data_IF_185404403763
#
_entry.id   IF_185404403763
#
_cell.length_a   1.000
_cell.length_b   1.000
_cell.length_c   1.000
_cell.angle_alpha   90.00
_cell.angle_beta   90.00
_cell.angle_gamma   90.00
#
_symmetry.space_group_name_H-M   'P 1'
#
loop_
_entity.id
_entity.type
_entity.pdbx_description
1 polymer ?
#
# COMPACT_ATOMS: atom_id res chain seq x y z
N UNK A 1 -3.96 5.76 3.01
CA UNK A 1 -3.70 7.15 2.76
C UNK A 1 -2.93 7.57 1.39
N UNK A 2 -3.10 8.92 0.64
CA UNK A 2 -2.44 9.35 -0.49
C UNK A 2 -2.30 10.99 -0.12
N UNK A 3 -1.00 11.33 -0.59
CA UNK A 3 -0.34 12.61 -0.51
C UNK A 3 0.67 12.71 -1.35
N UNK A 4 1.13 14.19 -1.11
CA UNK A 4 2.14 14.71 -2.00
C UNK A 4 3.82 14.47 -1.26
N UNK A 5 3.30 14.22 0.38
CA UNK A 5 4.59 14.33 1.32
C UNK A 5 5.32 13.28 1.11
N UNK A 6 7.14 13.48 1.69
CA UNK A 6 8.05 12.20 1.33
C UNK A 6 7.75 11.16 2.23
N UNK A 7 7.84 9.97 1.71
CA UNK A 7 7.69 8.75 2.15
C UNK A 7 7.77 8.40 4.02
N UNK A 8 8.70 9.15 4.59
CA UNK A 8 9.13 9.06 6.46
C UNK A 8 8.15 9.79 6.59
N UNK A 9 7.84 11.47 6.43
CA UNK A 9 6.75 11.59 7.04
C UNK A 9 5.51 11.11 6.41
N UNK A 10 5.26 10.54 5.47
CA UNK A 10 3.75 10.19 5.44
C UNK A 10 3.54 9.34 6.62
N UNK A 11 4.63 7.87 6.83
CA UNK A 11 4.65 7.06 7.10
C UNK A 11 4.32 7.72 8.88
N UNK A 12 5.27 8.42 8.95
CA UNK A 12 5.29 8.84 10.68
C UNK A 12 3.74 9.26 11.00
N UNK A 13 3.56 10.43 10.10
CA UNK A 13 1.55 10.70 10.20
C UNK A 13 0.65 9.53 10.33
N UNK A 14 1.00 8.92 9.26
CA UNK A 14 0.05 7.87 9.28
C UNK A 14 0.09 6.36 10.24
N UNK A 15 1.11 6.39 11.02
CA UNK A 15 1.03 5.79 12.24
C UNK A 15 0.30 6.54 13.46
N UNK A 16 0.63 8.31 13.35
CA UNK A 16 0.12 8.97 14.63
C UNK A 16 -1.39 9.31 13.93
N UNK A 17 -1.93 9.13 13.06
CA UNK A 17 -3.43 9.29 13.03
C UNK A 17 -4.08 7.42 12.79
N UNK A 18 -3.26 6.73 12.88
CA UNK A 18 -4.15 5.26 12.72
C UNK A 18 -4.26 4.88 11.37
N UNK A 19 -4.08 5.38 10.68
CA UNK A 19 -3.96 4.76 9.25
C UNK A 19 -2.94 3.10 8.94
N UNK A 20 -1.78 3.34 9.72
CA UNK A 20 -1.35 2.18 9.89
C UNK A 20 -0.87 2.24 11.50
N UNK A 21 -1.67 1.05 11.87
CA UNK A 21 -1.75 0.28 12.85
C UNK A 21 -0.04 0.79 13.82
N UNK A 22 -0.33 0.76 15.04
CA UNK A 22 0.96 -0.05 16.09
C UNK A 22 1.62 -0.87 16.02
N UNK A 23 0.68 -1.54 15.89
CA UNK A 23 1.17 -3.32 15.41
C UNK A 23 1.32 -3.87 14.69
N UNK A 24 1.34 -3.19 13.25
CA UNK A 24 1.63 -3.36 12.44
C UNK A 24 2.87 -2.63 11.54
N UNK A 25 3.67 -3.66 10.91
CA UNK A 25 4.73 -3.56 10.21
C UNK A 25 4.48 -3.68 8.98
N UNK A 26 5.77 -2.41 7.78
CA UNK A 26 5.65 -2.61 6.98
C UNK A 26 7.41 -3.81 6.59
N UNK A 27 7.87 -4.09 5.40
CA UNK A 27 8.38 -4.78 4.93
C UNK A 27 9.84 -4.36 5.61
N UNK A 28 10.38 -3.14 5.56
CA UNK A 28 11.08 -2.13 6.15
C UNK A 28 11.24 -2.86 7.81
N UNK A 29 10.24 -2.44 8.08
CA UNK A 29 9.98 -2.40 9.87
C UNK A 29 10.56 -4.13 9.96
N UNK A 30 9.71 -5.14 8.94
CA UNK A 30 10.27 -6.65 9.55
C UNK A 30 11.79 -6.81 9.05
N UNK A 31 12.32 -6.19 7.97
CA UNK A 31 13.84 -6.49 7.69
C UNK A 31 14.94 -5.81 9.04
N UNK A 32 14.50 -4.74 9.40
CA UNK A 32 15.05 -3.90 10.33
C UNK A 32 15.14 -5.03 11.80
N UNK A 33 13.73 -5.40 12.13
CA UNK A 33 13.55 -6.17 13.34
C UNK A 33 14.40 -7.49 13.14
N UNK A 34 14.38 -8.39 12.16
CA UNK A 34 14.92 -9.48 11.95
C UNK A 34 16.55 -9.20 11.67
N UNK A 35 16.89 -8.63 11.02
CA UNK A 35 18.28 -8.15 10.59
C UNK A 35 18.48 -8.67 9.69
N UNK A 36 17.83 -8.67 8.39
CA UNK A 36 18.12 -9.23 6.97
C UNK A 36 17.59 -7.87 5.89
N UNK A 37 18.50 -8.55 4.88
CA UNK A 37 18.14 -7.41 3.79
C UNK A 37 16.87 -7.57 3.05
N UNK A 38 16.01 -6.57 2.89
CA UNK A 38 14.10 -6.03 2.36
C UNK A 38 14.48 -7.54 1.46
N UNK A 39 15.24 -7.90 0.74
CA UNK A 39 14.76 -8.65 -0.56
C UNK A 39 14.56 -10.16 0.15
N UNK A 40 15.02 -10.20 1.49
CA UNK A 40 14.74 -11.31 1.95
C UNK A 40 13.78 -11.48 2.55
N UNK A 41 12.81 -10.56 2.68
CA UNK A 41 11.25 -10.55 3.47
C UNK A 41 10.69 -10.89 2.26
N UNK A 42 9.70 -11.46 2.89
CA UNK A 42 8.22 -11.74 2.25
C UNK A 42 7.09 -10.77 2.24
N UNK A 43 7.07 -10.01 1.07
CA UNK A 43 6.08 -8.86 1.66
C UNK A 43 4.75 -8.97 2.10
N UNK A 44 4.38 -10.52 1.81
CA UNK A 44 2.91 -10.90 2.24
C UNK A 44 3.14 -10.59 3.91
N UNK A 45 4.32 -11.10 4.30
CA UNK A 45 4.16 -10.87 5.92
C UNK A 45 3.62 -9.02 6.18
N UNK A 46 4.07 -8.64 5.47
CA UNK A 46 3.79 -7.02 5.97
C UNK A 46 2.46 -6.49 5.96
N UNK A 47 1.53 -6.29 6.63
CA UNK A 47 0.29 -5.63 6.43
C UNK A 47 0.08 -4.39 5.86
N UNK A 48 1.35 -3.29 6.36
CA UNK A 48 1.00 -2.71 5.92
C UNK A 48 2.56 -1.76 4.81
N UNK A 49 2.17 -1.05 4.04
CA UNK A 49 2.98 -0.62 3.26
C UNK A 49 2.97 0.78 2.90
N UNK A 50 4.35 1.39 2.80
CA UNK A 50 4.55 2.86 1.93
C UNK A 50 4.85 2.77 0.53
N UNK A 51 3.81 3.19 -0.86
CA UNK A 51 4.68 2.97 -1.78
C UNK A 51 4.86 4.61 -2.28
N UNK A 52 6.07 4.71 -2.94
CA UNK A 52 6.49 5.88 -3.40
C UNK A 52 5.71 6.12 -5.04
N UNK A 53 5.43 7.12 -5.06
CA UNK A 53 4.67 7.68 -6.60
C UNK A 53 5.10 7.20 -7.82
N UNK A 54 6.56 7.29 -8.01
CA UNK A 54 7.23 7.02 -8.98
C UNK A 54 7.13 5.14 -9.17
N UNK A 55 7.25 4.06 -8.31
CA UNK A 55 6.22 2.95 -8.02
C UNK A 55 5.56 2.70 -8.66
N UNK A 56 4.41 3.23 -7.72
CA UNK A 56 2.82 3.51 -8.42
C UNK A 56 2.81 3.47 -9.75
N UNK A 57 3.52 4.65 -10.80
CA UNK A 57 3.59 4.78 -11.93
C UNK A 57 4.34 3.50 -12.79
N UNK A 58 5.19 2.84 -11.96
CA UNK A 58 5.78 1.76 -12.72
C UNK A 58 4.92 1.13 -12.66
N UNK A 59 4.42 0.61 -11.77
CA UNK A 59 2.96 -0.98 -11.42
C UNK A 59 2.17 -0.75 -12.69
N UNK A 60 1.77 -2.01 -12.92
CA UNK A 60 0.57 -2.48 -13.91
C UNK A 60 -0.63 -2.85 -13.43
N UNK A 61 -1.77 -2.41 -14.01
CA UNK A 61 -3.06 -3.04 -12.62
C UNK A 61 -3.66 -4.03 -12.12
N UNK A 62 -2.54 -5.12 -12.86
CA UNK A 62 -2.23 -5.99 -12.19
C UNK A 62 -1.90 -6.21 -10.66
N UNK A 63 -0.11 -5.52 -10.28
CA UNK A 63 0.66 -5.21 -9.73
C UNK A 63 -0.31 -4.57 -8.60
N UNK A 64 -1.02 -3.32 -8.77
CA UNK A 64 -2.15 -2.58 -8.24
C UNK A 64 -2.88 -3.57 -6.92
N UNK A 65 -3.65 -3.94 -7.99
CA UNK A 65 -4.77 -5.17 -7.37
C UNK A 65 -4.12 -6.22 -6.30
N UNK A 66 -2.72 -6.86 -6.59
CA UNK A 66 -2.26 -7.51 -5.79
C UNK A 66 -1.55 -6.74 -4.45
N UNK A 67 -1.57 -5.84 -4.63
CA UNK A 67 -0.83 -4.89 -3.30
C UNK A 67 -2.24 -4.44 -3.00
N UNK A 68 -3.09 -4.11 -3.44
CA UNK A 68 -4.64 -3.73 -2.68
C UNK A 68 -5.12 -5.14 -1.69
N UNK A 69 -4.87 -6.09 -2.23
CA UNK A 69 -5.53 -7.47 -1.65
C UNK A 69 -3.91 -7.52 -0.80
N UNK A 70 -2.87 -7.62 -0.49
CA UNK A 70 -2.06 -8.61 0.13
C UNK A 70 -1.91 -7.58 1.84
N UNK A 71 -2.34 -6.08 1.37
CA UNK A 71 -1.96 -5.09 2.71
C UNK A 71 -3.01 -4.62 2.83
N UNK A 72 -3.68 -4.35 4.00
CA UNK A 72 -5.02 -3.77 5.07
C UNK A 72 -4.34 -2.38 5.02
N UNK A 73 -3.04 -1.81 5.22
CA UNK A 73 -2.78 -0.42 5.87
C UNK A 73 -1.70 0.40 4.43
N UNK A 74 -2.08 0.53 3.76
CA UNK A 74 -1.64 1.52 2.87
C UNK A 74 -1.23 2.91 2.75
N UNK A 75 0.00 3.43 2.17
CA UNK A 75 0.18 4.63 2.29
C UNK A 75 1.04 4.88 1.24
N UNK A 76 0.37 5.79 0.25
CA UNK A 76 1.07 6.27 -1.47
C UNK A 76 1.42 7.87 -1.35
N UNK A 77 2.75 7.79 -1.45
CA UNK A 77 3.85 8.90 -0.93
C UNK A 77 4.22 9.94 -2.08
N UNK A 78 4.21 10.96 -2.09
CA UNK A 78 5.33 11.53 -3.13
C UNK A 78 4.20 11.19 -4.32
N UNK A 79 3.02 11.23 -4.43
CA UNK A 79 2.04 11.14 -5.59
C UNK A 79 1.35 12.30 -6.14
N UNK A 80 1.36 12.26 -7.80
CA UNK A 80 0.90 13.45 -8.44
C UNK A 80 -0.88 13.39 -8.98
N UNK A 81 -1.29 14.55 -8.87
CA UNK A 81 -2.58 14.70 -8.90
C UNK A 81 -3.23 13.52 -9.89
N UNK A 82 -2.47 13.27 -11.18
CA UNK A 82 -3.48 12.13 -11.71
C UNK A 82 -3.02 10.80 -11.33
N UNK A 83 -1.73 10.55 -10.33
CA UNK A 83 -1.47 8.98 -9.66
C UNK A 83 -2.80 9.07 -8.71
N UNK A 84 -3.28 9.92 -7.90
CA UNK A 84 -4.49 9.76 -7.05
C UNK A 84 -6.00 9.67 -7.70
N UNK A 85 -5.95 10.18 -9.29
CA UNK A 85 -6.97 9.35 -9.69
C UNK A 85 -6.84 7.81 -10.13
N UNK A 86 -5.45 7.30 -10.37
CA UNK A 86 -5.14 6.03 -10.88
C UNK A 86 -5.72 4.90 -9.62
N UNK A 87 -5.27 5.60 -8.08
CA UNK A 87 -5.16 5.13 -6.89
C UNK A 87 -7.25 4.57 -6.70
N UNK A 88 -7.76 5.71 -6.88
CA UNK A 88 -9.18 5.74 -6.68
C UNK A 88 -9.54 4.81 -8.03
N UNK A 89 -9.38 5.08 -9.19
CA UNK A 89 -9.97 4.09 -10.40
C UNK A 89 -9.82 2.20 -10.19
N UNK A 90 -8.43 1.92 -9.85
CA UNK A 90 -7.95 0.79 -9.24
C UNK A 90 -8.60 -0.04 -7.73
N UNK A 91 -8.73 0.81 -6.91
CA UNK A 91 -9.74 0.83 -5.86
C UNK A 91 -11.67 0.63 -5.66
N UNK A 92 -11.83 1.33 -7.31
CA UNK A 92 -13.18 1.10 -7.44
C UNK A 92 -13.36 -0.45 -8.22
N UNK A 93 -12.52 -0.79 -9.19
CA UNK A 93 -12.30 -2.05 -10.23
C UNK A 93 -12.30 -3.61 -8.73
N UNK A 94 -11.25 -3.16 -7.87
CA UNK A 94 -11.01 -4.18 -6.33
C UNK A 94 -12.79 -4.20 -5.84
N UNK A 95 -13.53 -3.06 -5.59
CA UNK A 95 -14.93 -3.28 -4.98
C UNK A 95 -15.95 -3.82 -5.91
N UNK A 96 -15.50 -3.61 -7.42
CA UNK A 96 -16.74 -4.01 -8.18
C UNK A 96 -16.50 -5.55 -8.72
N UNK A 97 -15.39 -5.93 -8.29
CA UNK A 97 -15.03 -7.22 -8.81
C UNK A 97 -15.61 -8.23 -7.37
N UNK A 98 -15.45 -7.38 -6.52
CA UNK A 98 -15.96 -7.99 -4.86
C UNK A 98 -17.23 -8.12 -4.72
N UNK A 99 -17.95 -6.87 -5.35
CA UNK A 99 -19.33 -7.46 -5.55
C UNK A 99 -19.60 -7.94 -6.47
N UNK A 100 -19.20 -8.18 -7.25
CA UNK A 100 -19.65 -9.33 -8.62
C UNK A 100 -19.57 -10.40 -8.44
N UNK A 101 -18.61 -11.23 -7.71
CA UNK A 101 -18.34 -12.59 -7.08
C UNK A 101 -19.12 -12.82 -5.65
N UNK A 102 -19.18 -11.80 -4.75
CA UNK A 102 -20.73 -12.32 -4.11
C UNK A 102 -22.09 -12.39 -4.53
N UNK A 103 -22.31 -11.62 -5.34
CA UNK A 103 -23.60 -12.25 -6.27
C UNK A 103 -23.63 -13.35 -6.92
N UNK A 104 -22.90 -13.30 -7.64
CA UNK A 104 -22.59 -15.41 -8.52
C UNK A 104 -22.57 -16.30 -7.75
N UNK A 105 -22.49 -16.27 -6.19
CA UNK A 105 -22.41 -17.20 -5.26
C UNK A 105 -23.85 -17.36 -4.75
#
# INVERSE_FOLDING_TARGET
MVTGDHPITAKAISRAVGIISQDTETVEDIAQRVGVPLEEVNPRDAKACVIHGTDLKAMSSAEIDALLGNHTEIVFARTSPQQKITVVEGEHDVLNRKILQSVLC
#
